data_IF_234856013072
#
_entry.id   IF_234856013072
#
_cell.length_a   1.000
_cell.length_b   1.000
_cell.length_c   1.000
_cell.angle_alpha   90.00
_cell.angle_beta   90.00
_cell.angle_gamma   90.00
#
_symmetry.space_group_name_H-M   'P 1'
#
loop_
_entity.id
_entity.type
_entity.pdbx_description
1 polymer ?
#
# COMPACT_ATOMS: atom_id res chain seq x y z
N UNK A 1 5.90 9.34 14.79
CA UNK A 1 7.28 9.03 14.50
C UNK A 1 7.98 8.37 15.19
N UNK A 2 7.55 7.90 16.76
CA UNK A 2 7.77 7.02 17.53
C UNK A 2 7.77 5.26 17.13
N UNK A 3 6.98 5.14 16.08
CA UNK A 3 6.34 3.80 15.11
C UNK A 3 7.65 3.55 14.37
N UNK A 4 8.07 4.20 13.24
CA UNK A 4 9.42 4.03 12.69
C UNK A 4 10.71 4.07 13.55
N UNK A 5 11.03 4.59 14.12
CA UNK A 5 12.07 4.24 14.91
C UNK A 5 12.10 3.44 15.83
N UNK A 6 10.82 2.53 16.72
CA UNK A 6 10.57 1.33 16.88
C UNK A 6 11.04 0.22 16.14
N UNK A 7 10.40 -0.17 15.09
CA UNK A 7 10.93 -0.43 14.23
C UNK A 7 12.56 -0.63 13.20
N UNK A 8 13.51 0.18 13.79
CA UNK A 8 14.70 0.30 13.30
C UNK A 8 15.01 -0.25 15.02
N UNK A 9 14.67 0.18 16.16
CA UNK A 9 14.92 -0.56 17.41
C UNK A 9 15.13 -1.99 17.33
N UNK A 10 14.07 -2.36 16.70
CA UNK A 10 13.87 -3.95 16.78
C UNK A 10 14.30 -4.80 15.67
N UNK A 11 15.54 -4.00 14.65
CA UNK A 11 16.48 -4.76 13.80
C UNK A 11 16.36 -4.44 12.59
N UNK A 12 15.15 -3.87 12.18
CA UNK A 12 14.88 -3.49 10.87
C UNK A 12 15.98 -2.18 10.01
N UNK A 13 16.89 -3.09 8.81
CA UNK A 13 17.71 -2.30 8.75
C UNK A 13 17.88 -0.95 7.41
N UNK A 14 16.68 -1.31 6.60
CA UNK A 14 16.13 -0.63 5.22
C UNK A 14 14.77 -1.35 5.11
N UNK A 15 13.37 -0.20 4.26
CA UNK A 15 12.94 -0.67 3.71
C UNK A 15 12.58 0.13 2.66
N UNK A 16 12.63 -0.48 1.57
CA UNK A 16 12.66 -0.60 0.24
C UNK A 16 11.84 0.55 -0.61
N UNK A 17 10.28 -0.31 0.01
CA UNK A 17 9.21 0.79 -0.71
C UNK A 17 8.20 0.42 0.60
N UNK A 18 7.63 1.78 0.92
CA UNK A 18 6.53 2.07 1.98
C UNK A 18 5.48 2.75 1.12
N UNK A 19 4.18 1.80 1.30
CA UNK A 19 3.18 2.27 0.77
C UNK A 19 2.25 3.08 1.83
N UNK A 20 1.93 4.31 1.91
CA UNK A 20 0.99 5.18 2.85
C UNK A 20 -0.15 5.73 2.64
N UNK A 21 -1.15 6.40 3.25
CA UNK A 21 -2.48 6.41 3.04
C UNK A 21 -2.43 8.12 3.44
N UNK A 22 -1.30 8.98 3.27
CA UNK A 22 -1.14 10.32 3.06
C UNK A 22 -1.71 10.98 4.25
N UNK A 23 -1.02 10.09 5.34
CA UNK A 23 -0.42 10.88 6.83
C UNK A 23 -0.05 11.63 6.91
N UNK A 24 0.12 13.21 6.99
CA UNK A 24 1.27 14.18 7.28
C UNK A 24 2.09 13.94 8.18
N UNK A 25 2.65 14.14 7.62
CA UNK A 25 4.41 14.46 8.20
C UNK A 25 5.09 12.82 8.77
N UNK A 26 4.08 11.41 7.89
CA UNK A 26 4.32 10.56 8.09
C UNK A 26 5.38 10.15 6.99
N UNK A 27 5.43 10.73 5.39
CA UNK A 27 6.16 10.23 4.39
C UNK A 27 7.52 11.32 5.09
N UNK A 28 7.83 11.93 5.69
CA UNK A 28 9.15 12.76 6.29
C UNK A 28 9.59 12.08 7.05
N UNK A 29 8.62 11.18 8.36
CA UNK A 29 9.24 10.31 9.19
C UNK A 29 9.73 9.31 8.82
N UNK A 30 9.31 8.94 7.93
CA UNK A 30 9.88 7.31 7.21
C UNK A 30 11.22 7.81 6.18
N UNK A 31 11.37 9.19 5.58
CA UNK A 31 12.53 9.37 5.09
C UNK A 31 13.93 10.17 6.06
N UNK A 32 13.61 10.32 7.10
CA UNK A 32 14.92 10.70 8.18
C UNK A 32 15.21 9.48 8.89
N UNK A 33 14.55 8.19 8.73
CA UNK A 33 14.72 7.14 9.69
C UNK A 33 15.44 5.55 8.71
N UNK A 34 15.04 6.19 7.14
CA UNK A 34 15.49 5.49 6.13
C UNK A 34 15.29 5.73 4.95
N UNK A 35 16.50 7.04 4.74
CA UNK A 35 16.66 7.68 3.46
C UNK A 35 16.57 7.09 2.24
N UNK A 36 16.54 6.18 2.24
CA UNK A 36 16.93 5.16 0.92
C UNK A 36 15.29 4.68 0.21
N UNK A 37 14.12 4.89 1.13
CA UNK A 37 13.09 4.55 1.30
C UNK A 37 12.38 5.07 0.00
N UNK A 38 11.69 4.23 -1.00
CA UNK A 38 10.28 4.93 -1.85
C UNK A 38 9.61 5.12 -1.09
N UNK A 39 8.76 6.23 -0.82
CA UNK A 39 7.67 6.84 -0.28
C UNK A 39 6.48 6.87 -1.25
N UNK A 40 5.46 6.04 -1.07
CA UNK A 40 4.39 5.87 -2.40
C UNK A 40 3.00 5.86 -1.30
N UNK A 41 2.13 7.05 -2.13
CA UNK A 41 1.22 6.86 -1.35
C UNK A 41 0.40 5.89 -2.00
N UNK A 42 -0.76 4.88 -1.25
CA UNK A 42 -1.11 4.19 -1.34
C UNK A 42 -2.45 4.07 -2.74
N UNK A 43 -2.25 3.47 -3.76
CA UNK A 43 -3.02 3.37 -4.49
C UNK A 43 -5.09 3.36 -4.39
N UNK A 44 -5.13 1.81 -3.40
CA UNK A 44 -5.78 1.34 -2.87
C UNK A 44 -6.64 2.51 -2.14
N UNK A 45 -5.86 3.23 -1.30
CA UNK A 45 -6.45 4.29 -0.77
C UNK A 45 -6.89 5.60 -2.07
N UNK A 46 -6.06 5.79 -3.04
CA UNK A 46 -6.49 6.93 -3.86
C UNK A 46 -7.80 6.23 -4.27
N UNK A 47 -7.98 4.95 -4.90
CA UNK A 47 -9.39 4.30 -5.11
C UNK A 47 -10.14 4.63 -4.37
N UNK A 48 -10.03 4.45 -3.39
CA UNK A 48 -11.24 4.35 -2.39
C UNK A 48 -11.45 5.60 -2.05
N UNK A 49 -10.97 6.51 -2.13
CA UNK A 49 -11.11 7.80 -1.64
C UNK A 49 -11.89 9.13 -2.85
N UNK A 50 -12.17 8.29 -4.04
CA UNK A 50 -12.06 8.58 -4.99
C UNK A 50 -14.16 8.25 -5.40
N UNK A 51 -13.70 6.84 -4.94
CA UNK A 51 -15.34 5.83 -5.19
C UNK A 51 -16.32 6.51 -4.19
N UNK A 52 -15.96 7.49 -3.13
CA UNK A 52 -16.80 7.94 -2.38
C UNK A 52 -17.75 9.19 -2.90
N UNK A 53 -17.44 9.66 -3.95
CA UNK A 53 -18.30 10.66 -4.72
C UNK A 53 -19.18 10.28 -5.83
N UNK A 54 -18.53 8.89 -6.08
CA UNK A 54 -19.43 7.76 -7.27
C UNK A 54 -20.75 7.59 -6.76
N UNK A 55 -21.49 7.61 -7.82
CA UNK A 55 -22.50 6.87 -8.08
C UNK A 55 -22.85 5.82 -8.27
N UNK A 56 -23.24 4.39 -7.66
CA UNK A 56 -23.61 3.35 -7.57
C UNK A 56 -23.21 2.77 -9.38
N UNK A 57 -24.16 3.39 -9.66
CA UNK A 57 -24.51 2.93 -11.66
C UNK A 57 -22.95 3.07 -12.35
N UNK A 58 -22.23 4.49 -12.01
CA UNK A 58 -20.79 4.82 -12.47
C UNK A 58 -19.69 3.71 -11.83
N UNK A 59 -19.94 3.45 -10.77
CA UNK A 59 -18.79 2.99 -10.10
C UNK A 59 -17.81 1.79 -10.77
N UNK A 60 -18.65 0.85 -11.90
CA UNK A 60 -17.62 -0.11 -12.52
C UNK A 60 -16.79 0.92 -13.45
N UNK A 61 -17.37 1.40 -14.11
CA UNK A 61 -17.05 2.48 -14.69
C UNK A 61 -15.43 3.19 -14.44
N UNK A 62 -16.21 4.18 -13.64
CA UNK A 62 -14.95 4.67 -13.02
C UNK A 62 -13.43 4.22 -12.53
N UNK A 63 -14.15 2.90 -11.73
CA UNK A 63 -12.90 2.17 -11.24
C UNK A 63 -11.95 1.04 -12.33
N UNK A 64 -12.63 1.01 -13.66
CA UNK A 64 -11.85 0.58 -14.58
C UNK A 64 -11.10 1.69 -15.01
N UNK A 65 -11.13 3.03 -15.23
CA UNK A 65 -10.69 3.84 -16.27
C UNK A 65 -9.77 4.22 -14.73
N UNK A 66 -9.66 4.40 -13.59
CA UNK A 66 -8.95 4.43 -12.39
C UNK A 66 -8.26 3.57 -12.74
N UNK A 67 -8.12 2.18 -13.15
CA UNK A 67 -7.23 1.24 -12.95
C UNK A 67 -6.29 1.41 -14.58
N UNK A 68 -6.58 1.75 -15.44
CA UNK A 68 -5.68 2.21 -16.89
C UNK A 68 -4.78 3.37 -16.02
N UNK A 69 -5.27 4.17 -15.13
CA UNK A 69 -4.30 5.31 -14.76
C UNK A 69 -2.68 4.31 -13.94
N UNK A 70 -3.25 3.80 -13.11
CA UNK A 70 -2.05 2.94 -12.64
C UNK A 70 -1.64 1.32 -13.16
N UNK A 71 -2.34 0.54 -14.57
CA UNK A 71 -1.94 0.03 -14.82
C UNK A 71 -0.91 0.76 -15.80
N UNK A 72 -0.94 1.92 -16.94
CA UNK A 72 0.50 2.62 -17.53
C UNK A 72 1.19 2.04 -17.24
N UNK A 73 1.94 2.25 -18.57
CA UNK A 73 3.49 1.36 -18.76
C UNK A 73 4.59 2.40 -17.54
N UNK A 74 4.16 3.48 -17.81
CA UNK A 74 5.50 4.84 -17.58
C UNK A 74 4.36 5.40 -16.63
N UNK A 75 4.86 6.50 -16.22
CA UNK A 75 4.52 7.95 -15.51
C UNK A 75 3.52 8.30 -16.69
N UNK A 76 4.39 8.73 -17.77
CA UNK A 76 3.96 9.76 -19.13
C UNK A 76 2.44 9.11 -19.32
N UNK A 77 2.50 8.13 -19.84
CA UNK A 77 0.67 6.90 -19.91
C UNK A 77 0.30 7.13 -19.03
N UNK A 78 0.47 7.33 -17.32
CA UNK A 78 0.10 6.98 -16.16
C UNK A 78 -1.02 8.61 -16.25
N UNK A 79 -0.07 9.60 -16.77
CA UNK A 79 -1.10 11.52 -16.96
C UNK A 79 -1.53 10.99 -17.75
N UNK A 80 -1.50 10.43 -18.58
CA UNK A 80 -2.16 10.65 -20.27
C UNK A 80 -3.51 9.86 -20.01
N UNK A 81 -3.26 8.71 -19.17
CA UNK A 81 -4.62 8.09 -19.18
C UNK A 81 -5.59 8.69 -17.66
N UNK A 82 -5.28 9.53 -16.67
CA UNK A 82 -5.59 10.68 -15.71
C UNK A 82 -6.36 11.88 -16.77
N UNK A 83 -5.76 12.33 -17.51
CA UNK A 83 -6.31 13.23 -18.46
C UNK A 83 -7.56 12.84 -19.04
N UNK A 84 -7.49 11.27 -19.59
CA UNK A 84 -8.90 10.77 -20.59
C UNK A 84 -9.67 10.79 -19.45
N UNK A 85 -9.27 10.43 -18.20
CA UNK A 85 -10.26 9.93 -16.88
C UNK A 85 -11.17 11.90 -16.91
N UNK A 86 -10.37 12.50 -17.00
CA UNK A 86 -10.73 13.61 -16.73
C UNK A 86 -11.81 13.91 -17.72
N UNK A 87 -11.26 14.22 -18.70
CA UNK A 87 -12.04 14.48 -20.19
C UNK A 87 -13.51 13.45 -20.09
N UNK A 88 -13.62 12.58 -19.56
CA UNK A 88 -14.91 11.46 -19.42
C UNK A 88 -15.78 12.04 -18.17
N UNK A 89 -15.15 12.21 -17.04
CA UNK A 89 -15.79 12.39 -15.75
C UNK A 89 -15.95 13.44 -15.33
N UNK A 90 -15.13 14.38 -15.26
CA UNK A 90 -14.88 15.76 -15.13
C UNK A 90 -16.27 16.51 -14.68
N UNK A 91 -17.27 16.80 -15.81
CA UNK A 91 -18.78 16.85 -15.82
C UNK A 91 -19.14 16.72 -14.70
N UNK A 92 -19.21 15.48 -14.21
CA UNK A 92 -19.98 14.69 -13.26
C UNK A 92 -19.38 14.52 -12.26
N UNK A 93 -17.99 14.24 -12.16
CA UNK A 93 -17.32 13.68 -10.60
C UNK A 93 -15.78 14.80 -10.64
N UNK A 94 -15.77 15.97 -10.88
CA UNK A 94 -14.36 17.39 -11.04
C UNK A 94 -13.43 16.63 -10.00
N UNK A 95 -14.02 16.36 -8.93
CA UNK A 95 -13.26 16.50 -7.21
C UNK A 95 -12.37 15.29 -7.17
N UNK A 96 -12.06 13.87 -8.40
CA UNK A 96 -11.46 12.82 -8.37
C UNK A 96 -10.78 13.37 -9.04
N UNK A 97 -10.10 14.06 -10.56
CA UNK A 97 -9.28 14.11 -10.98
C UNK A 97 -8.40 15.60 -10.04
N UNK A 98 -8.92 16.41 -9.37
CA UNK A 98 -8.13 17.26 -8.60
C UNK A 98 -7.28 16.47 -7.29
N UNK A 99 -8.03 15.45 -6.78
CA UNK A 99 -7.56 14.74 -5.85
C UNK A 99 -6.46 14.04 -6.71
N UNK A 100 -6.32 13.23 -7.37
CA UNK A 100 -5.39 12.52 -8.05
C UNK A 100 -3.72 13.81 -8.54
N UNK A 101 -4.37 14.65 -9.40
CA UNK A 101 -3.29 15.60 -9.91
C UNK A 101 -2.68 16.15 -8.49
N UNK A 102 -3.25 16.83 -7.30
CA UNK A 102 -2.46 17.37 -6.08
C UNK A 102 -1.89 16.19 -5.80
N UNK A 103 -2.45 14.65 -5.76
CA UNK A 103 -1.32 13.43 -5.12
C UNK A 103 -0.33 13.24 -5.99
N UNK A 104 -0.39 13.64 -7.18
CA UNK A 104 0.42 12.93 -8.25
C UNK A 104 2.08 12.77 -7.94
N UNK A 105 2.38 13.34 -7.37
CA UNK A 105 4.02 13.16 -6.82
C UNK A 105 4.42 12.09 -5.90
N UNK A 106 3.16 11.65 -5.32
CA UNK A 106 3.12 10.76 -3.94
C UNK A 106 2.86 9.01 -4.91
N UNK A 107 2.47 8.97 -6.15
CA UNK A 107 2.08 8.47 -6.38
C UNK A 107 2.82 7.92 -7.93
N UNK A 108 3.39 8.62 -8.38
CA UNK A 108 4.42 8.86 -9.41
C UNK A 108 5.44 7.79 -8.80
N UNK A 109 5.99 7.69 -8.07
CA UNK A 109 7.23 6.83 -7.47
C UNK A 109 6.75 5.76 -7.70
N UNK A 110 5.32 4.72 -7.21
CA UNK A 110 5.20 3.66 -8.43
C UNK A 110 5.61 3.02 -9.11
N UNK A 111 5.30 4.46 -10.85
CA UNK A 111 5.67 3.46 -11.84
C UNK A 111 7.60 3.36 -12.39
N UNK A 112 8.12 3.64 -11.11
CA UNK A 112 9.72 2.84 -11.33
C UNK A 112 9.42 1.70 -11.20
N UNK A 113 8.61 0.67 -10.43
CA UNK A 113 8.99 -0.30 -10.13
C UNK A 113 8.54 -1.31 -11.44
N UNK A 114 9.02 -2.61 -11.68
CA UNK A 114 8.03 -3.52 -13.01
C UNK A 114 6.99 -3.78 -11.97
N UNK A 115 6.17 -4.61 -13.77
CA UNK A 115 5.05 -4.94 -13.54
C UNK A 115 4.60 -5.72 -12.48
N UNK A 116 5.27 -6.97 -12.09
CA UNK A 116 5.12 -7.77 -10.76
C UNK A 116 4.84 -7.01 -9.89
N UNK A 117 6.13 -6.09 -9.35
CA UNK A 117 5.73 -5.09 -8.20
C UNK A 117 4.64 -4.59 -8.07
N UNK A 118 4.60 -3.89 -8.80
CA UNK A 118 3.10 -3.12 -8.88
C UNK A 118 2.28 -3.80 -8.72
N UNK A 119 1.75 -5.12 -9.12
CA UNK A 119 0.87 -5.75 -9.11
C UNK A 119 0.80 -6.09 -7.22
N UNK A 120 1.92 -6.59 -6.62
CA UNK A 120 1.93 -6.69 -5.41
C UNK A 120 1.51 -5.70 -4.65
N UNK A 121 1.76 -4.17 -4.99
CA UNK A 121 1.73 -3.30 -4.32
C UNK A 121 0.29 -2.23 -4.40
N UNK A 122 -0.13 -2.86 -5.69
CA UNK A 122 -2.03 -2.06 -5.63
C UNK A 122 -3.00 -3.45 -5.67
N UNK A 123 -2.78 -4.24 -5.21
CA UNK A 123 -3.51 -5.48 -4.90
C UNK A 123 -4.15 -5.13 -3.58
N UNK A 124 -5.20 -5.12 -3.60
CA UNK A 124 -6.33 -4.53 -2.44
C UNK A 124 -6.56 -6.00 -1.37
N UNK A 125 -5.98 -7.08 -1.68
CA UNK A 125 -6.29 -8.28 -1.34
C UNK A 125 -5.47 -8.61 0.31
N UNK A 126 -4.31 -8.38 0.41
CA UNK A 126 -3.46 -7.90 1.54
C UNK A 126 -4.17 -6.98 2.59
N UNK A 127 -4.36 -6.26 2.50
CA UNK A 127 -5.41 -4.93 2.88
C UNK A 127 -6.30 -5.39 3.34
N UNK A 128 -7.25 -5.85 2.54
CA UNK A 128 -8.91 -5.74 2.70
C UNK A 128 -8.96 -7.04 3.73
N UNK A 129 -8.05 -8.17 3.22
CA UNK A 129 -8.47 -9.21 4.09
C UNK A 129 -8.15 -9.23 5.45
N UNK A 130 -6.90 -8.96 6.23
CA UNK A 130 -6.83 -8.46 7.00
C UNK A 130 -7.74 -7.13 7.86
N UNK A 131 -8.05 -6.05 7.38
CA UNK A 131 -9.12 -4.90 7.58
C UNK A 131 -10.53 -5.95 7.94
N UNK A 132 -10.51 -6.54 7.56
CA UNK A 132 -12.01 -7.55 7.28
C UNK A 132 -12.51 -8.45 8.62
N UNK A 133 -10.83 -9.12 8.61
CA UNK A 133 -10.84 -9.75 9.91
C UNK A 133 -11.28 -9.31 11.28
N UNK A 134 -10.39 -8.04 11.12
CA UNK A 134 -10.51 -7.06 12.37
C UNK A 134 -12.16 -6.54 12.54
N UNK A 135 -12.51 -5.76 11.53
CA UNK A 135 -14.00 -5.48 11.41
C UNK A 135 -14.84 -6.69 11.67
N UNK A 136 -14.90 -7.67 11.27
CA UNK A 136 -15.42 -8.55 11.74
C UNK A 136 -15.29 -9.30 13.20
N UNK A 137 -14.15 -8.69 13.88
CA UNK A 137 -14.48 -9.34 15.44
C UNK A 137 -15.24 -7.61 16.06
N UNK A 138 -14.74 -6.65 15.67
CA UNK A 138 -14.90 -5.22 16.51
C UNK A 138 -16.61 -4.86 16.17
N UNK A 139 -17.07 -5.61 14.97
CA UNK A 139 -18.51 -4.63 14.76
C UNK A 139 -19.53 -5.31 15.78
N UNK A 140 -19.30 -6.53 16.72
CA UNK A 140 -20.08 -7.56 17.31
C UNK A 140 -19.63 -6.41 18.64
N UNK A 141 -18.65 -5.72 19.50
CA UNK A 141 -18.35 -5.15 20.17
C UNK A 141 -18.58 -3.64 20.56
N UNK A 142 -19.69 -3.05 20.81
CA UNK A 142 -20.37 -1.91 21.03
C UNK A 142 -19.69 -0.69 21.91
N UNK A 143 -18.45 -1.51 22.58
CA UNK A 143 -17.79 -0.28 23.42
C UNK A 143 -16.78 -1.55 24.37
N UNK A 144 -15.48 -0.35 24.58
CA UNK A 144 -14.27 -0.87 25.06
C UNK A 144 -14.43 -0.24 26.00
N UNK A 145 -13.97 -1.04 27.31
CA UNK A 145 -13.69 -0.42 28.80
C UNK A 145 -12.28 0.69 28.49
N UNK A 146 -11.34 0.43 27.79
CA UNK A 146 -9.93 0.87 27.86
C UNK A 146 -8.68 0.53 26.11
N UNK A 147 -8.56 1.27 26.17
CA UNK A 147 -7.30 1.16 24.77
C UNK A 147 -6.53 -0.27 24.99
N UNK A 148 -6.14 -1.13 25.86
CA UNK A 148 -5.90 -2.09 26.40
C UNK A 148 -6.52 -3.25 25.76
N UNK A 149 -7.65 -3.32 26.03
CA UNK A 149 -8.77 -4.20 25.64
C UNK A 149 -9.02 -4.30 24.31
N UNK A 150 -8.76 -3.22 23.56
CA UNK A 150 -9.05 -2.91 22.19
C UNK A 150 -7.40 -3.17 21.58
N UNK A 151 -6.59 -3.09 21.96
CA UNK A 151 -5.14 -3.59 21.50
C UNK A 151 -5.04 -5.08 21.42
N UNK A 152 -5.67 -5.70 22.82
CA UNK A 152 -5.61 -7.12 23.10
C UNK A 152 -6.79 -7.71 21.96
N UNK A 153 -7.84 -7.32 21.53
CA UNK A 153 -8.34 -7.76 20.58
C UNK A 153 -7.65 -8.06 19.27
N UNK A 154 -7.35 -6.47 18.82
CA UNK A 154 -6.64 -6.65 17.70
C UNK A 154 -5.50 -7.71 17.64
N UNK A 155 -4.94 -7.95 18.71
CA UNK A 155 -3.92 -8.88 18.42
C UNK A 155 -4.00 -9.87 18.09
N UNK A 156 -5.41 -10.60 19.20
CA UNK A 156 -6.00 -11.81 18.75
C UNK A 156 -6.09 -11.79 17.52
N UNK A 157 -6.90 -11.28 16.77
CA UNK A 157 -7.27 -10.86 15.49
C UNK A 157 -6.17 -11.23 14.38
N UNK A 158 -4.98 -10.49 14.43
CA UNK A 158 -4.19 -10.84 13.65
C UNK A 158 -3.55 -11.98 14.17
N UNK A 159 -3.15 -12.72 14.98
CA UNK A 159 -2.36 -13.48 15.38
C UNK A 159 -3.24 -14.62 14.59
N UNK A 160 -4.47 -14.79 14.87
CA UNK A 160 -5.88 -15.78 13.98
C UNK A 160 -5.41 -15.94 12.78
N UNK A 161 -5.62 -14.23 12.19
CA UNK A 161 -5.52 -13.88 10.90
C UNK A 161 -4.32 -14.88 10.49
N UNK A 162 -3.29 -14.42 10.45
CA UNK A 162 -1.64 -14.90 10.34
C UNK A 162 -1.45 -16.27 10.36
N UNK A 163 -1.94 -17.35 10.97
CA UNK A 163 -2.33 -18.61 10.70
C UNK A 163 -2.39 -19.20 9.58
N UNK A 164 -2.98 -18.15 8.56
CA UNK A 164 -3.77 -18.46 7.66
C UNK A 164 -2.97 -17.76 6.24
N UNK A 165 -2.23 -16.90 6.17
CA UNK A 165 -1.13 -16.53 5.64
C UNK A 165 0.42 -17.45 5.11
N UNK A 166 -0.78 -19.00 4.89
CA UNK A 166 0.67 -19.91 4.27
C UNK A 166 0.98 -19.69 2.91
N UNK A 167 0.46 -18.89 1.83
CA UNK A 167 0.62 -19.20 0.31
C UNK A 167 1.93 -17.73 0.45
N UNK A 168 2.85 -17.81 -0.70
CA UNK A 168 3.48 -16.55 -1.07
C UNK A 168 2.78 -15.80 -2.31
N UNK A 169 3.14 -14.36 -1.84
CA UNK A 169 2.57 -13.75 -3.29
C UNK A 169 2.98 -14.30 -4.58
N UNK A 170 1.67 -14.15 -5.71
CA UNK A 170 1.52 -14.76 -6.81
C UNK A 170 2.79 -14.08 -7.65
N UNK A 171 3.81 -14.88 -8.42
CA UNK A 171 5.14 -14.72 -9.28
C UNK A 171 5.87 -13.67 -8.08
N UNK A 172 6.09 -14.10 -7.14
CA UNK A 172 6.67 -13.22 -5.51
C UNK A 172 9.02 -13.57 -6.07
N UNK A 173 8.98 -14.92 -6.86
CA UNK A 173 9.97 -14.93 -7.05
C UNK A 173 10.91 -14.27 -7.97
N UNK A 174 10.01 -13.67 -9.34
CA UNK A 174 10.45 -12.87 -10.52
C UNK A 174 10.37 -11.45 -10.01
N UNK A 175 8.92 -11.14 -9.03
CA UNK A 175 9.46 -9.68 -8.56
C UNK A 175 10.79 -9.49 -7.74
N UNK A 176 10.70 -10.45 -6.79
CA UNK A 176 12.50 -10.74 -5.60
C UNK A 176 13.89 -10.66 -6.63
N UNK A 177 14.05 -11.24 -8.20
CA UNK A 177 14.62 -10.98 -8.62
C UNK A 177 14.92 -9.80 -9.44
N UNK A 178 13.69 -8.92 -9.87
CA UNK A 178 13.84 -7.70 -10.28
C UNK A 178 14.17 -6.73 -8.74
N UNK A 179 13.55 -6.62 -7.95
CA UNK A 179 13.89 -5.92 -6.41
C UNK A 179 15.72 -6.32 -6.53
N UNK A 180 16.03 -7.59 -6.54
CA UNK A 180 17.53 -7.79 -6.39
C UNK A 180 17.98 -6.95 -6.90
N UNK A 181 18.28 -6.82 -8.40
CA UNK A 181 18.41 -5.32 -9.00
C UNK A 181 18.58 -4.09 -9.27
N UNK A 182 17.39 -4.02 -8.76
CA UNK A 182 16.83 -1.98 -8.55
C UNK A 182 17.45 -2.20 -6.97
N UNK A 183 17.58 -3.21 -6.07
CA UNK A 183 18.45 -2.34 -4.94
C UNK A 183 20.07 -2.61 -4.29
N UNK A 184 20.40 -3.11 -5.70
CA UNK A 184 22.17 -3.48 -5.58
C UNK A 184 23.15 -3.30 -5.34
N UNK A 185 23.13 -2.66 -3.79
CA UNK A 185 24.18 -2.24 -3.15
C UNK A 185 23.98 -3.25 -1.23
N UNK A 186 23.24 -3.46 -1.16
CA UNK A 186 23.35 -4.12 0.58
C UNK A 186 22.67 -5.61 0.23
N UNK A 187 22.14 -6.22 -0.57
CA UNK A 187 21.27 -7.55 -1.29
C UNK A 187 22.36 -8.72 -0.87
N UNK A 188 23.68 -8.68 -1.00
CA UNK A 188 24.78 -9.38 -0.14
C UNK A 188 24.51 -10.03 0.79
N UNK A 189 24.07 -9.49 1.53
CA UNK A 189 24.29 -10.29 2.92
C UNK A 189 22.64 -11.40 3.12
N UNK A 190 22.14 -11.29 2.08
CA UNK A 190 20.48 -12.20 1.73
C UNK A 190 20.99 -13.55 1.86
N UNK A 191 22.17 -13.78 1.08
CA UNK A 191 22.59 -14.71 0.41
C UNK A 191 23.00 -15.47 1.13
N UNK A 192 23.27 -15.00 2.78
CA UNK A 192 23.75 -16.32 3.82
C UNK A 192 23.69 -17.05 4.93
N UNK A 193 22.29 -16.96 4.33
CA UNK A 193 21.27 -18.14 5.00
C UNK A 193 20.59 -18.00 6.55
N UNK A 194 20.24 -16.52 6.92
CA UNK A 194 20.29 -16.77 8.22
C UNK A 194 18.31 -16.13 8.05
N UNK A 195 17.87 -17.04 7.57
CA UNK A 195 16.85 -16.70 7.66
C UNK A 195 16.01 -16.48 9.20
N UNK A 196 16.44 -15.17 9.71
CA UNK A 196 15.76 -14.47 11.17
C UNK A 196 14.28 -14.06 10.28
N UNK A 197 13.38 -14.85 9.50
CA UNK A 197 11.79 -14.65 9.46
C UNK A 197 12.01 -14.62 11.66
N UNK A 198 11.87 -14.13 11.91
CA UNK A 198 11.36 -13.99 13.57
C UNK A 198 9.43 -14.20 12.67
N UNK A 199 9.06 -15.22 12.29
CA UNK A 199 7.75 -16.12 12.41
C UNK A 199 7.96 -16.33 14.44
N UNK A 200 7.46 -15.22 14.93
CA UNK A 200 7.00 -15.23 16.30
C UNK A 200 6.37 -14.34 16.49
N UNK A 201 5.45 -13.75 16.53
CA UNK A 201 4.28 -13.22 17.31
C UNK A 201 2.78 -14.46 17.09
#
# INVERSE_FOLDING_TARGET
MQVVTELKNRGVEQIYVACVDGLKGFPEAINNIFPKTIVQLCIVHMVRNSVKYVSYKDLKAVTADLKAVYSAINEAEGLRELQNFAKKWDEKYPVIFDIWQRNWSGIAPFFSFPEDIRKAIYTTNAIESTNRQIHKIIKNKGVFPDDKSIQKIIFLALTNASKKWTMPIKNWAMALNQFAILCDTTLQNWANGEIILTQRI
#
